data_IF_464175509008
#
_entry.id   IF_464175509008
#
_cell.length_a   1.000
_cell.length_b   1.000
_cell.length_c   1.000
_cell.angle_alpha   90.00
_cell.angle_beta   90.00
_cell.angle_gamma   90.00
#
_symmetry.space_group_name_H-M   'P 1'
#
loop_
_entity.id
_entity.type
_entity.pdbx_description
1 polymer ?
#
# COMPACT_ATOMS: atom_id res chain seq x y z
N UNK A 1 -84.84 -11.86 -37.72
CA UNK A 1 -86.09 -11.67 -37.26
C UNK A 1 -85.53 -12.03 -35.60
N UNK A 2 -85.19 -11.59 -34.71
CA UNK A 2 -84.74 -11.83 -33.11
C UNK A 2 -84.04 -13.41 -33.08
N UNK A 3 -83.42 -13.39 -32.05
CA UNK A 3 -82.92 -12.83 -30.67
C UNK A 3 -81.75 -12.97 -30.13
N UNK A 4 -80.96 -11.61 -29.73
CA UNK A 4 -79.78 -12.46 -28.72
C UNK A 4 -79.64 -13.39 -27.48
N UNK A 5 -79.06 -14.17 -27.31
CA UNK A 5 -78.67 -14.41 -25.90
C UNK A 5 -77.77 -15.33 -25.87
N UNK A 6 -76.49 -14.52 -25.48
CA UNK A 6 -75.35 -15.04 -25.36
C UNK A 6 -75.38 -15.39 -23.40
N UNK A 7 -74.55 -16.50 -23.40
CA UNK A 7 -74.85 -16.82 -21.79
C UNK A 7 -73.64 -16.86 -21.21
N UNK A 8 -73.51 -16.39 -19.94
CA UNK A 8 -72.24 -15.92 -19.74
C UNK A 8 -72.05 -16.92 -18.97
N UNK A 9 -70.89 -17.37 -18.94
CA UNK A 9 -69.86 -18.77 -17.49
C UNK A 9 -68.68 -17.44 -17.28
N UNK A 10 -69.33 -17.88 -15.56
CA UNK A 10 -68.69 -17.31 -14.12
C UNK A 10 -66.98 -18.39 -14.18
N UNK A 11 -65.96 -17.38 -14.50
CA UNK A 11 -64.36 -17.45 -14.15
C UNK A 11 -64.51 -17.07 -12.74
N UNK A 12 -63.80 -17.76 -11.79
CA UNK A 12 -63.44 -17.27 -10.34
C UNK A 12 -62.48 -16.65 -10.71
N UNK A 13 -62.09 -15.14 -10.24
CA UNK A 13 -61.13 -14.67 -9.79
C UNK A 13 -60.43 -14.75 -8.50
N UNK A 14 -59.38 -15.28 -8.35
CA UNK A 14 -58.76 -15.33 -7.32
C UNK A 14 -57.71 -14.24 -7.08
N UNK A 15 -58.41 -13.34 -6.03
CA UNK A 15 -57.72 -11.92 -5.64
C UNK A 15 -56.06 -12.20 -5.26
N UNK A 16 -54.87 -12.50 -5.59
CA UNK A 16 -53.67 -12.96 -5.08
C UNK A 16 -53.54 -11.05 -4.29
N UNK A 17 -52.98 -10.83 -2.86
CA UNK A 17 -53.04 -9.96 -1.95
C UNK A 17 -51.84 -9.64 -2.28
N UNK A 18 -51.08 -8.85 -2.92
CA UNK A 18 -49.68 -8.28 -3.04
C UNK A 18 -48.81 -7.96 -1.45
N UNK A 19 -48.56 -8.91 -1.10
CA UNK A 19 -47.86 -8.38 0.16
C UNK A 19 -46.42 -7.26 -0.19
N UNK A 20 -45.35 -6.96 0.83
CA UNK A 20 -44.57 -5.83 0.28
C UNK A 20 -43.53 -6.86 0.54
N UNK A 21 -42.64 -6.53 -1.63
CA UNK A 21 -41.19 -7.49 -1.77
C UNK A 21 -40.25 -6.47 -0.64
N UNK A 22 -40.03 -7.02 0.59
CA UNK A 22 -39.32 -6.96 1.33
C UNK A 22 -37.88 -7.30 0.63
N UNK A 23 -37.15 -6.54 0.16
CA UNK A 23 -35.58 -6.62 -0.69
C UNK A 23 -34.60 -7.21 0.13
N UNK A 24 -34.61 -8.36 0.15
CA UNK A 24 -33.55 -9.35 0.41
C UNK A 24 -32.41 -8.65 0.47
N UNK A 25 -31.67 -7.70 1.64
CA UNK A 25 -29.86 -7.15 1.49
C UNK A 25 -29.22 -8.49 1.40
N UNK A 26 -28.73 -8.86 0.51
CA UNK A 26 -27.83 -9.74 0.61
C UNK A 26 -26.88 -9.65 1.95
N UNK A 27 -26.63 -10.23 2.46
CA UNK A 27 -25.49 -11.01 3.75
C UNK A 27 -24.62 -11.24 3.17
N UNK A 28 -23.75 -10.19 3.09
CA UNK A 28 -22.14 -10.59 2.75
C UNK A 28 -21.97 -11.91 3.64
N UNK A 29 -21.96 -12.74 3.20
CA UNK A 29 -21.24 -14.36 3.99
C UNK A 29 -19.55 -13.92 3.75
N UNK A 30 -19.08 -13.40 5.26
CA UNK A 30 -17.72 -13.53 5.69
C UNK A 30 -17.58 -15.20 5.97
N UNK A 31 -16.51 -15.76 5.54
CA UNK A 31 -16.38 -17.63 5.79
C UNK A 31 -16.24 -18.57 4.80
N UNK A 32 -15.98 -18.09 3.45
CA UNK A 32 -14.86 -18.75 2.66
C UNK A 32 -13.45 -18.80 2.73
N UNK A 33 -12.95 -20.34 3.67
CA UNK A 33 -11.20 -19.74 3.71
C UNK A 33 -10.68 -19.70 2.19
N UNK A 34 -10.82 -18.51 1.64
CA UNK A 34 -9.86 -18.91 0.16
C UNK A 34 -8.89 -19.31 0.42
N UNK A 35 -8.10 -19.51 -1.04
CA UNK A 35 -6.69 -19.97 -1.09
C UNK A 35 -5.78 -18.94 -1.25
N UNK A 36 -4.46 -19.15 -0.25
CA UNK A 36 -3.70 -17.67 0.29
C UNK A 36 -3.23 -17.12 -1.47
N UNK A 37 -3.38 -15.66 -1.19
CA UNK A 37 -2.90 -14.55 -2.82
C UNK A 37 -1.87 -14.70 -2.54
N UNK A 38 -0.74 -15.09 -3.55
CA UNK A 38 1.12 -14.49 -3.23
C UNK A 38 0.90 -13.81 -4.44
N UNK A 39 0.11 -13.22 -5.30
CA UNK A 39 0.59 -12.57 -6.65
C UNK A 39 -0.77 -12.17 -7.09
N UNK A 40 -1.24 -10.51 -8.23
CA UNK A 40 -2.55 -10.58 -8.48
C UNK A 40 -1.78 -9.49 -9.61
N UNK A 41 -2.31 -9.71 -11.05
CA UNK A 41 -1.78 -9.11 -12.41
C UNK A 41 -2.79 -8.41 -12.77
N UNK A 42 -2.97 -6.88 -13.07
CA UNK A 42 -4.00 -6.44 -13.60
C UNK A 42 -3.04 -5.15 -14.80
N UNK A 43 -4.22 -4.36 -15.77
CA UNK A 43 -3.77 -3.77 -16.38
C UNK A 43 -4.47 -2.47 -15.84
N UNK A 44 -3.48 -1.05 -15.70
CA UNK A 44 -3.84 0.04 -15.06
C UNK A 44 -3.53 1.31 -16.07
N UNK A 45 -4.64 1.80 -16.53
CA UNK A 45 -4.02 2.98 -17.24
C UNK A 45 -3.30 2.30 -18.44
N UNK A 46 -3.60 1.40 -18.74
CA UNK A 46 -3.22 1.01 -20.07
C UNK A 46 -2.01 0.02 -19.98
N UNK A 47 -0.99 0.29 -18.37
CA UNK A 47 0.30 -0.79 -18.38
C UNK A 47 0.03 -1.93 -17.28
N UNK A 48 0.83 -2.99 -18.19
CA UNK A 48 0.62 -4.12 -17.13
C UNK A 48 1.09 -3.95 -15.50
N UNK A 49 0.16 -4.48 -14.77
CA UNK A 49 0.77 -3.81 -13.27
C UNK A 49 0.68 -5.63 -12.32
N UNK A 50 1.45 -5.98 -11.89
CA UNK A 50 1.89 -6.90 -10.53
C UNK A 50 1.83 -6.44 -9.52
N UNK A 51 0.87 -7.36 -8.68
CA UNK A 51 0.86 -7.02 -6.95
C UNK A 51 1.39 -8.15 -6.44
N UNK A 52 2.77 -8.02 -5.93
CA UNK A 52 3.23 -9.34 -4.55
C UNK A 52 2.76 -9.07 -3.37
N UNK A 53 2.61 -10.08 -2.68
CA UNK A 53 2.41 -10.05 -1.36
C UNK A 53 2.80 -11.07 -0.70
N UNK A 54 3.45 -10.91 0.78
CA UNK A 54 3.62 -11.77 1.17
C UNK A 54 3.32 -12.31 2.63
N UNK A 55 3.19 -13.62 2.93
CA UNK A 55 1.75 -14.17 3.73
C UNK A 55 3.12 -14.93 4.68
N UNK A 56 2.98 -15.21 6.19
CA UNK A 56 4.19 -15.95 6.98
C UNK A 56 3.21 -16.56 8.08
N UNK A 57 2.12 -16.44 7.89
CA UNK A 57 0.99 -17.18 8.66
C UNK A 57 1.11 -18.80 9.02
N UNK A 58 1.71 -19.57 7.85
CA UNK A 58 1.71 -20.79 7.63
C UNK A 58 3.10 -21.11 7.37
N UNK A 59 4.20 -20.24 7.16
CA UNK A 59 5.34 -20.61 7.25
C UNK A 59 5.90 -19.03 6.50
N UNK A 60 7.21 -19.02 6.55
CA UNK A 60 8.23 -17.63 5.98
C UNK A 60 8.03 -17.59 4.77
N UNK A 61 7.55 -16.53 4.08
CA UNK A 61 7.17 -16.39 2.75
C UNK A 61 7.50 -15.45 2.22
N UNK A 62 8.75 -15.68 1.03
CA UNK A 62 9.19 -15.33 0.15
C UNK A 62 8.99 -14.71 -1.52
N UNK A 63 8.11 -14.47 -1.24
CA UNK A 63 7.05 -14.44 -2.34
C UNK A 63 7.67 -12.68 -3.12
N UNK A 64 7.77 -11.62 -1.98
CA UNK A 64 8.39 -10.49 -2.36
C UNK A 64 9.91 -10.27 -3.00
N UNK A 65 10.67 -11.19 -1.83
CA UNK A 65 12.14 -11.12 -2.08
C UNK A 65 12.52 -11.79 -3.36
N UNK A 66 11.85 -13.06 -3.68
CA UNK A 66 11.95 -13.27 -4.62
C UNK A 66 11.65 -12.64 -5.86
N UNK A 67 10.60 -12.00 -6.19
CA UNK A 67 10.16 -10.96 -7.08
C UNK A 67 11.23 -10.16 -7.25
N UNK A 68 11.64 -9.59 -6.23
CA UNK A 68 12.57 -8.58 -6.78
C UNK A 68 14.06 -8.77 -7.17
N UNK A 69 14.44 -10.02 -6.67
CA UNK A 69 15.47 -10.71 -7.25
C UNK A 69 15.49 -11.12 -8.64
N UNK A 70 14.18 -11.60 -8.86
CA UNK A 70 14.37 -12.10 -10.33
C UNK A 70 13.98 -10.96 -11.18
N UNK A 71 13.46 -9.50 -10.76
CA UNK A 71 13.35 -8.06 -11.33
C UNK A 71 15.40 -7.82 -11.81
N UNK A 72 16.11 -7.70 -10.44
CA UNK A 72 17.30 -7.45 -10.25
C UNK A 72 18.14 -8.44 -11.64
N UNK A 73 17.95 -9.52 -11.44
CA UNK A 73 18.97 -10.80 -12.23
C UNK A 73 18.33 -11.18 -13.44
N UNK A 74 17.23 -10.17 -14.07
CA UNK A 74 16.18 -10.08 -15.58
C UNK A 74 17.43 -9.10 -16.24
N UNK A 75 17.92 -8.24 -15.13
CA UNK A 75 17.80 -6.54 -15.71
C UNK A 75 19.21 -6.79 -17.05
N UNK A 76 19.36 -6.51 -18.27
CA UNK A 76 20.53 -6.65 -19.62
C UNK A 76 21.16 -5.97 -18.85
N UNK A 77 22.70 -6.33 -19.46
CA UNK A 77 23.91 -5.49 -19.63
C UNK A 77 23.52 -4.17 -20.11
N UNK A 78 24.42 -3.08 -19.43
CA UNK A 78 24.03 -1.71 -20.25
C UNK A 78 22.51 -1.35 -19.56
N UNK A 79 21.74 -1.44 -19.23
CA UNK A 79 20.59 -0.99 -18.28
C UNK A 79 20.82 -0.29 -17.41
N UNK A 80 20.16 0.39 -16.34
CA UNK A 80 20.15 0.78 -14.74
C UNK A 80 19.10 0.35 -13.96
N UNK A 81 19.77 0.05 -12.60
CA UNK A 81 18.49 0.03 -11.82
C UNK A 81 19.46 0.77 -10.63
N UNK A 82 17.99 1.61 -10.37
CA UNK A 82 18.24 2.79 -8.68
C UNK A 82 17.21 1.97 -8.09
N UNK A 83 17.40 2.03 -6.56
CA UNK A 83 16.99 1.61 -5.29
C UNK A 83 17.30 2.30 -4.18
N UNK A 84 15.98 1.96 -3.68
CA UNK A 84 15.91 2.70 -1.77
C UNK A 84 15.60 1.76 -1.01
N UNK A 85 16.99 1.06 0.07
CA UNK A 85 16.87 0.70 0.90
C UNK A 85 16.25 0.73 2.56
N UNK A 86 15.51 1.02 2.87
CA UNK A 86 15.42 1.15 4.48
C UNK A 86 16.25 0.08 5.40
N UNK A 87 16.16 -0.82 4.74
CA UNK A 87 16.93 -2.11 5.97
C UNK A 87 16.94 -3.15 5.43
N UNK A 88 18.08 -3.82 5.29
CA UNK A 88 18.98 -5.00 4.91
C UNK A 88 19.74 -6.39 5.74
N UNK A 89 19.36 -7.50 5.71
CA UNK A 89 19.87 -8.48 5.77
C UNK A 89 19.64 -9.94 4.94
N UNK A 90 18.99 -9.95 3.83
CA UNK A 90 18.87 -10.88 3.19
C UNK A 90 20.28 -11.00 2.46
N UNK A 91 21.38 -11.25 2.33
CA UNK A 91 22.31 -11.45 1.92
C UNK A 91 22.24 -11.76 0.08
N UNK A 92 21.33 -12.28 -0.03
CA UNK A 92 20.54 -12.50 -1.51
C UNK A 92 20.61 -11.71 -2.74
N UNK A 93 19.94 -10.60 -1.94
CA UNK A 93 19.13 -9.31 -2.79
C UNK A 93 20.97 -8.55 -2.96
N UNK A 94 21.36 -8.52 -1.93
CA UNK A 94 22.33 -7.68 -2.31
C UNK A 94 23.56 -8.18 -2.80
N UNK A 95 23.89 -9.26 -3.01
CA UNK A 95 24.38 -9.98 -3.49
C UNK A 95 23.70 -9.85 -5.49
N UNK A 96 22.70 -9.79 -5.33
CA UNK A 96 21.80 -10.00 -7.27
C UNK A 96 22.28 -8.47 -7.24
N UNK A 97 22.16 -7.37 -6.61
CA UNK A 97 22.74 -6.45 -7.10
C UNK A 97 24.13 -6.06 -7.62
N UNK A 98 24.90 -6.75 -6.70
CA UNK A 98 26.35 -7.01 -6.52
C UNK A 98 26.67 -7.89 -8.17
N UNK A 99 25.80 -8.60 -8.54
CA UNK A 99 25.90 -9.73 -9.92
C UNK A 99 25.10 -8.67 -11.04
N UNK A 100 24.48 -8.09 -10.67
CA UNK A 100 23.91 -7.20 -12.11
C UNK A 100 24.67 -6.38 -12.40
N UNK A 101 25.87 -5.31 -11.26
CA UNK A 101 26.85 -4.38 -11.79
C UNK A 101 27.38 -5.44 -12.34
N UNK A 102 28.20 -6.58 -12.09
CA UNK A 102 29.53 -7.61 -12.86
C UNK A 102 28.84 -7.80 -13.86
N UNK A 103 27.65 -7.95 -14.24
CA UNK A 103 27.30 -8.01 -15.58
C UNK A 103 27.03 -7.05 -16.95
N UNK A 104 27.53 -5.81 -16.00
CA UNK A 104 27.75 -4.74 -16.72
C UNK A 104 25.89 -3.70 -16.66
N UNK A 105 25.17 -3.79 -16.18
CA UNK A 105 24.47 -3.05 -15.43
C UNK A 105 24.85 -1.86 -14.50
N UNK A 106 24.69 -0.85 -14.54
CA UNK A 106 24.62 0.31 -13.90
C UNK A 106 23.75 0.35 -12.46
N UNK A 107 24.27 0.46 -11.18
CA UNK A 107 23.53 -0.10 -10.13
C UNK A 107 23.69 0.88 -8.81
N UNK A 108 22.55 1.81 -8.47
CA UNK A 108 22.56 2.85 -8.04
C UNK A 108 21.74 2.58 -6.48
N UNK A 109 22.28 2.39 -4.88
CA UNK A 109 21.51 2.46 -3.76
C UNK A 109 21.47 3.77 -2.96
N UNK A 110 20.64 3.76 -2.48
CA UNK A 110 20.12 4.88 -1.16
C UNK A 110 19.88 3.89 -0.19
N UNK A 111 20.65 4.37 0.85
CA UNK A 111 20.15 3.39 1.96
C UNK A 111 20.34 4.02 3.31
N UNK A 112 18.86 3.56 4.23
CA UNK A 112 19.19 4.17 5.60
C UNK A 112 20.08 4.16 6.16
N UNK A 113 20.28 5.49 7.13
CA UNK A 113 21.81 5.81 7.94
C UNK A 113 21.96 4.61 9.10
N UNK A 114 21.24 3.96 9.94
CA UNK A 114 21.30 2.91 10.51
C UNK A 114 21.80 1.45 10.01
N UNK A 115 21.88 1.16 8.87
CA UNK A 115 22.58 0.18 8.07
C UNK A 115 24.04 0.65 7.90
N UNK A 116 24.60 1.52 8.20
CA UNK A 116 26.10 1.97 7.86
C UNK A 116 26.69 1.26 8.75
N UNK A 117 26.24 1.29 10.49
CA UNK A 117 27.36 0.29 11.52
C UNK A 117 27.17 -1.01 10.85
N UNK A 118 26.13 -1.46 10.68
CA UNK A 118 25.60 -3.02 10.55
C UNK A 118 26.97 -3.68 10.22
N UNK A 119 27.10 -5.01 10.72
CA UNK A 119 28.11 -6.10 10.48
C UNK A 119 27.37 -6.65 9.72
N UNK A 120 26.59 -6.89 9.35
CA UNK A 120 25.55 -7.76 7.99
C UNK A 120 26.88 -7.70 7.14
N UNK A 121 26.54 -9.59 6.36
CA UNK A 121 27.42 -9.49 5.03
C UNK A 121 26.73 -8.57 4.37
N UNK A 122 25.52 -8.46 3.80
CA UNK A 122 24.64 -7.53 2.58
C UNK A 122 25.36 -5.98 2.74
N UNK A 123 26.11 -5.68 3.81
CA UNK A 123 26.88 -4.36 3.99
C UNK A 123 27.80 -4.27 3.17
N UNK A 124 28.87 -5.17 3.34
CA UNK A 124 30.07 -4.98 2.13
C UNK A 124 29.82 -5.19 0.77
N UNK A 125 28.61 -5.43 0.50
CA UNK A 125 28.32 -5.93 -0.71
C UNK A 125 27.66 -4.88 -1.41
N UNK A 126 26.48 -4.30 -0.84
CA UNK A 126 26.08 -2.91 -1.21
C UNK A 126 27.17 -1.75 -1.09
N UNK A 127 28.36 -2.02 -0.47
CA UNK A 127 29.46 -0.79 -0.80
C UNK A 127 30.23 -1.02 -1.64
N UNK A 128 30.16 -2.03 -2.57
CA UNK A 128 30.66 -2.67 -4.10
C UNK A 128 29.59 -1.73 -4.91
N UNK A 129 28.46 -1.00 -4.62
CA UNK A 129 27.47 -0.03 -5.96
C UNK A 129 27.82 1.29 -5.32
N UNK A 130 27.16 1.96 -6.83
CA UNK A 130 27.01 3.53 -6.24
C UNK A 130 26.09 3.50 -5.19
N UNK A 131 26.47 3.72 -4.02
CA UNK A 131 25.49 3.59 -2.88
C UNK A 131 25.83 4.80 -1.92
N UNK A 132 24.81 5.07 -1.26
CA UNK A 132 24.52 6.28 -0.10
C UNK A 132 23.85 5.85 1.06
N UNK A 133 24.95 5.79 1.92
CA UNK A 133 24.23 5.76 3.48
C UNK A 133 23.95 6.86 4.05
N UNK A 134 22.44 7.06 4.56
CA UNK A 134 22.17 8.46 4.69
C UNK A 134 22.27 8.81 5.89
N UNK A 135 22.97 10.52 5.98
CA UNK A 135 22.69 11.11 7.85
C UNK A 135 22.50 12.61 7.42
N UNK A 136 22.39 13.15 8.38
CA UNK A 136 21.70 14.40 8.32
C UNK A 136 22.57 15.49 9.26
N UNK A 137 22.26 16.65 8.75
CA UNK A 137 23.41 17.25 10.00
C UNK A 137 23.07 17.22 11.68
N UNK A 138 21.88 16.74 11.62
CA UNK A 138 21.57 16.48 13.17
C UNK A 138 21.51 14.96 13.82
N UNK A 139 22.28 14.38 12.80
CA UNK A 139 22.55 12.83 13.08
C UNK A 139 21.38 12.06 12.82
N UNK A 140 20.22 12.43 12.39
CA UNK A 140 19.13 11.26 11.50
C UNK A 140 20.07 10.63 10.66
N UNK A 141 19.15 9.75 10.20
CA UNK A 141 19.48 8.29 9.34
C UNK A 141 18.96 8.68 8.10
N UNK A 142 17.70 9.93 7.66
CA UNK A 142 17.33 9.99 6.59
C UNK A 142 18.16 11.00 5.63
N UNK A 143 17.83 10.72 4.67
CA UNK A 143 18.74 11.40 3.31
C UNK A 143 18.27 12.91 3.14
N UNK A 144 16.96 13.38 2.89
CA UNK A 144 16.50 14.54 2.27
C UNK A 144 15.55 15.10 3.95
N UNK A 145 14.77 14.42 4.67
CA UNK A 145 14.41 14.63 5.91
C UNK A 145 15.71 15.28 6.73
N UNK A 146 15.44 16.43 7.60
CA UNK A 146 16.70 17.07 8.21
C UNK A 146 15.97 16.82 9.85
N UNK A 147 14.81 15.96 10.06
CA UNK A 147 14.91 15.56 11.55
C UNK A 147 15.82 14.48 12.30
N UNK A 148 16.42 14.78 12.96
CA UNK A 148 17.08 14.04 14.22
C UNK A 148 16.80 12.48 14.17
N UNK A 149 15.16 12.43 14.28
CA UNK A 149 14.76 11.06 14.61
C UNK A 149 14.70 10.44 12.95
N UNK A 150 14.88 11.06 12.11
CA UNK A 150 14.59 10.60 11.09
C UNK A 150 15.08 10.03 10.26
N UNK A 151 14.47 8.85 9.74
CA UNK A 151 14.93 7.65 9.11
C UNK A 151 14.72 7.70 7.06
N UNK A 152 15.50 7.21 6.27
CA UNK A 152 15.16 7.05 4.76
C UNK A 152 14.24 5.26 4.93
N UNK A 153 13.20 5.80 4.70
CA UNK A 153 11.77 4.57 4.92
C UNK A 153 11.11 4.19 3.82
N UNK A 154 11.60 4.71 2.61
CA UNK A 154 11.11 4.67 1.45
C UNK A 154 11.68 2.87 0.91
N UNK A 155 11.19 2.37 0.49
CA UNK A 155 11.63 1.03 -0.59
C UNK A 155 11.13 0.70 -1.58
N UNK A 156 11.78 0.92 -2.87
CA UNK A 156 11.60 0.99 -4.33
C UNK A 156 12.84 0.98 -4.54
N UNK A 157 12.63 0.07 -6.39
CA UNK A 157 13.23 -0.09 -7.02
C UNK A 157 12.86 0.68 -8.61
N UNK A 158 13.40 1.04 -9.35
CA UNK A 158 13.48 1.46 -10.53
C UNK A 158 14.25 0.60 -11.89
N UNK A 159 13.62 -0.08 -13.15
CA UNK A 159 14.41 -0.77 -13.98
C UNK A 159 14.49 0.44 -15.11
N UNK A 160 15.09 0.00 -15.73
CA UNK A 160 15.21 0.96 -17.54
C UNK A 160 15.18 -0.23 -18.30
N UNK A 161 14.97 -1.31 -18.27
CA UNK A 161 15.15 -2.67 -18.58
C UNK A 161 15.29 -4.12 -17.73
N UNK A 162 13.92 -4.39 -17.37
CA UNK A 162 13.79 -5.87 -17.20
C UNK A 162 12.99 -7.08 -17.62
N UNK A 163 12.28 -7.71 -16.91
CA UNK A 163 11.30 -8.81 -17.74
C UNK A 163 10.12 -8.99 -16.76
N UNK A 164 8.97 -8.61 -16.96
CA UNK A 164 8.05 -9.09 -16.23
C UNK A 164 7.92 -10.85 -15.87
N UNK A 165 6.91 -11.53 -15.17
CA UNK A 165 7.08 -12.73 -14.61
C UNK A 165 6.49 -13.82 -15.24
N UNK A 166 6.07 -13.50 -16.86
CA UNK A 166 5.89 -14.05 -17.94
C UNK A 166 7.02 -14.31 -18.94
N UNK A 167 8.30 -13.53 -18.67
CA UNK A 167 9.27 -13.37 -18.91
C UNK A 167 9.27 -12.40 -20.34
N UNK A 168 8.30 -11.35 -20.52
CA UNK A 168 7.72 -11.26 -21.19
C UNK A 168 9.87 -9.57 -20.96
N UNK A 169 10.01 -9.18 -22.03
CA UNK A 169 10.87 -7.85 -22.03
C UNK A 169 10.39 -7.09 -21.83
N UNK A 170 10.54 -5.96 -20.68
CA UNK A 170 9.82 -4.26 -20.10
C UNK A 170 10.98 -3.55 -20.17
N UNK A 171 10.75 -1.99 -20.25
CA UNK A 171 11.38 -0.74 -19.96
C UNK A 171 10.40 -0.17 -19.12
N UNK A 172 10.93 0.56 -18.51
CA UNK A 172 10.46 1.83 -17.63
C UNK A 172 9.97 0.86 -16.67
N UNK A 173 10.35 0.14 -15.56
CA UNK A 173 10.11 -0.58 -14.29
C UNK A 173 9.79 0.25 -13.57
N UNK A 174 9.20 0.20 -12.16
CA UNK A 174 9.07 0.49 -10.85
C UNK A 174 8.50 -0.31 -9.98
N UNK A 175 9.03 -0.48 -9.40
CA UNK A 175 8.47 -1.54 -8.27
C UNK A 175 8.79 -0.73 -6.56
N UNK A 176 7.84 -0.85 -5.93
CA UNK A 176 7.70 -0.11 -4.71
C UNK A 176 6.78 -0.81 -3.77
N UNK A 177 6.69 -0.59 -2.50
CA UNK A 177 5.77 -1.05 -1.11
C UNK A 177 6.26 -0.98 0.30
N UNK A 178 6.25 -2.09 1.16
CA UNK A 178 5.91 -1.95 2.23
C UNK A 178 7.24 -2.95 3.05
N UNK A 179 7.73 -3.77 1.94
CA UNK A 179 8.79 -4.98 2.46
C UNK A 179 10.11 -4.11 2.71
N UNK A 180 10.95 -4.30 3.99
CA UNK A 180 11.86 -4.10 4.27
C UNK A 180 12.88 -5.11 3.66
N UNK A 181 14.38 -5.60 3.28
CA UNK A 181 14.51 -6.54 2.88
C UNK A 181 15.91 -7.53 3.51
N UNK A 182 14.99 -7.77 5.34
CA UNK A 182 15.61 -8.22 6.16
C UNK A 182 14.43 -9.57 6.38
N UNK A 183 14.82 -10.13 6.99
CA UNK A 183 14.26 -11.96 7.23
C UNK A 183 13.62 -11.54 8.10
N UNK A 184 13.28 -10.58 9.07
CA UNK A 184 12.17 -10.51 10.12
C UNK A 184 10.64 -9.48 9.56
N UNK A 185 11.00 -8.97 8.53
CA UNK A 185 9.93 -8.04 8.39
C UNK A 185 9.80 -7.81 6.29
N UNK A 186 10.59 -8.75 6.00
CA UNK A 186 10.33 -9.39 4.66
C UNK A 186 9.28 -10.41 4.92
N UNK A 187 10.22 -11.41 4.43
CA UNK A 187 9.27 -12.96 4.30
C UNK A 187 8.49 -13.17 5.96
N UNK A 188 9.08 -12.85 7.16
CA UNK A 188 8.31 -13.08 8.37
C UNK A 188 7.25 -12.29 8.38
N UNK A 189 6.50 -11.29 7.61
CA UNK A 189 5.72 -10.09 7.95
C UNK A 189 4.75 -10.18 6.60
N UNK A 190 3.87 -10.04 6.77
CA UNK A 190 2.19 -9.53 5.96
C UNK A 190 3.27 -8.09 5.17
N UNK A 191 3.06 -7.85 4.05
CA UNK A 191 3.64 -6.86 2.71
C UNK A 191 3.07 -6.98 1.97
N UNK A 192 3.32 -6.42 1.03
CA UNK A 192 2.62 -5.76 -0.38
C UNK A 192 3.75 -5.24 -1.19
N UNK A 193 4.00 -5.68 -2.33
CA UNK A 193 4.72 -4.37 -3.40
C UNK A 193 3.98 -4.59 -4.95
N UNK A 194 4.22 -3.57 -5.27
CA UNK A 194 3.37 -3.36 -6.91
C UNK A 194 4.71 -2.87 -7.90
N UNK A 195 4.54 -3.71 -9.23
CA UNK A 195 5.46 -3.70 -10.36
C UNK A 195 4.74 -3.08 -11.11
N UNK A 196 5.13 -1.65 -11.77
CA UNK A 196 4.11 -0.68 -12.84
C UNK A 196 5.17 -1.14 -14.22
N UNK A 197 5.17 -1.68 -15.23
CA UNK A 197 5.66 -2.08 -16.46
C UNK A 197 5.63 -1.11 -17.69
N UNK A 198 6.42 -0.02 -17.74
CA UNK A 198 6.29 0.63 -19.10
C UNK A 198 5.76 1.72 -18.99
N UNK A 199 5.42 2.57 -17.76
CA UNK A 199 5.08 3.48 -17.50
C UNK A 199 6.43 4.58 -16.95
N UNK A 200 6.72 5.22 -18.02
CA UNK A 200 8.18 6.15 -17.91
C UNK A 200 7.73 7.19 -17.33
N UNK A 201 7.00 8.18 -17.39
CA UNK A 201 6.01 9.13 -16.36
C UNK A 201 6.62 8.70 -14.75
N UNK A 202 5.87 7.43 -14.36
CA UNK A 202 6.31 7.18 -13.14
C UNK A 202 7.31 7.23 -12.61
N UNK A 203 8.47 6.07 -13.80
CA UNK A 203 9.62 5.86 -13.31
C UNK A 203 10.43 6.89 -12.93
N UNK A 204 10.55 8.03 -14.02
CA UNK A 204 11.44 8.87 -14.14
C UNK A 204 10.87 10.28 -12.61
N UNK A 205 10.13 10.05 -12.27
CA UNK A 205 9.63 11.26 -10.91
C UNK A 205 10.19 10.24 -9.91
N UNK A 206 9.68 8.74 -9.61
CA UNK A 206 10.86 8.02 -8.67
C UNK A 206 12.08 7.67 -8.43
N UNK A 207 12.80 8.61 -10.19
CA UNK A 207 14.07 8.64 -10.31
C UNK A 207 14.47 9.87 -9.94
N UNK A 208 13.58 10.84 -9.84
CA UNK A 208 13.87 12.49 -9.51
C UNK A 208 14.20 12.19 -7.83
N UNK A 209 12.98 11.25 -7.21
CA UNK A 209 13.03 11.43 -5.58
C UNK A 209 14.55 10.40 -5.47
N UNK A 210 14.83 9.65 -6.30
CA UNK A 210 16.06 8.91 -5.55
C UNK A 210 16.99 9.49 -5.84
N UNK A 211 17.21 10.45 -6.88
CA UNK A 211 18.51 11.35 -7.00
C UNK A 211 18.38 12.77 -6.01
N UNK A 212 17.60 12.91 -5.77
CA UNK A 212 17.15 13.91 -4.58
C UNK A 212 17.79 13.16 -3.25
N UNK A 213 17.22 12.25 -2.95
CA UNK A 213 17.77 11.35 -1.77
C UNK A 213 19.56 11.34 -1.91
N UNK A 214 19.78 10.49 -2.82
CA UNK A 214 21.38 10.54 -3.05
C UNK A 214 22.25 11.35 -3.19
N UNK A 215 21.55 12.24 -3.15
CA UNK A 215 22.79 13.63 -2.85
C UNK A 215 22.43 14.60 -1.35
N UNK A 216 21.39 13.64 -1.14
CA UNK A 216 21.23 14.07 0.41
C UNK A 216 20.51 15.56 0.33
N UNK A 217 19.74 16.18 -0.81
CA UNK A 217 19.06 17.48 -0.68
C UNK A 217 18.42 17.65 0.45
N UNK A 218 18.47 18.96 1.18
CA UNK A 218 17.78 19.27 2.47
C UNK A 218 16.73 20.70 1.73
N UNK A 219 15.34 20.66 2.49
CA UNK A 219 14.84 22.19 1.44
C UNK A 219 14.20 22.27 2.90
N UNK A 220 14.24 23.46 2.72
CA UNK A 220 13.48 24.35 3.83
C UNK A 220 12.43 23.96 4.86
N UNK A 221 11.98 24.37 6.38
CA UNK A 221 11.09 23.94 6.99
C UNK A 221 11.05 22.61 7.11
N UNK A 222 11.92 21.26 6.53
CA UNK A 222 11.85 20.15 6.19
C UNK A 222 10.47 19.43 5.19
N UNK A 223 10.56 20.42 4.94
CA UNK A 223 9.13 19.88 2.89
C UNK A 223 9.79 19.56 2.20
N UNK A 224 9.48 18.95 2.04
CA UNK A 224 9.76 18.20 0.51
C UNK A 224 8.54 18.28 -0.18
N UNK A 225 7.48 17.52 0.40
CA UNK A 225 6.04 17.76 -0.27
C UNK A 225 6.15 19.01 -0.94
N UNK A 226 6.04 19.43 -2.60
CA UNK A 226 6.09 20.62 -2.77
C UNK A 226 4.79 20.27 -4.40
N UNK A 227 3.65 20.46 -4.27
CA UNK A 227 3.01 20.08 -5.35
C UNK A 227 3.26 21.44 -6.14
N UNK A 228 3.49 22.39 -5.91
CA UNK A 228 3.57 23.25 -7.05
C UNK A 228 4.87 23.90 -7.48
N UNK A 229 5.98 23.12 -7.18
CA UNK A 229 7.57 22.92 -7.94
C UNK A 229 7.49 21.44 -8.27
N UNK A 230 6.14 20.88 -8.17
CA UNK A 230 6.35 19.31 -8.97
C UNK A 230 7.39 18.40 -7.65
N UNK A 231 7.65 18.76 -6.44
CA UNK A 231 9.00 18.03 -5.99
C UNK A 231 8.31 17.33 -5.30
N UNK A 232 8.34 16.01 -4.76
CA UNK A 232 7.96 14.91 -4.02
C UNK A 232 6.88 14.81 -4.53
N UNK A 233 6.23 14.76 -5.65
CA UNK A 233 4.52 14.82 -6.05
C UNK A 233 4.88 14.68 -7.69
N UNK A 234 4.72 13.25 -8.22
CA UNK A 234 5.10 12.95 -9.17
C UNK A 234 3.68 12.10 -9.99
N UNK A 235 3.18 12.87 -10.82
CA UNK A 235 1.48 11.97 -11.12
C UNK A 235 1.68 11.24 -12.72
N UNK A 236 1.37 10.46 -12.68
CA UNK A 236 1.18 9.25 -14.02
C UNK A 236 0.22 8.71 -13.96
N UNK A 237 0.35 7.85 -15.53
CA UNK A 237 -0.89 7.49 -15.75
C UNK A 237 -1.43 6.11 -14.83
N UNK A 238 -0.29 5.43 -14.56
CA UNK A 238 -0.50 4.01 -13.73
C UNK A 238 -0.53 4.06 -12.15
N UNK A 239 -0.17 5.44 -11.75
CA UNK A 239 0.56 5.77 -10.34
C UNK A 239 0.53 6.85 -10.10
N UNK A 240 0.45 7.49 -9.04
CA UNK A 240 0.69 9.08 -8.36
C UNK A 240 1.07 8.68 -7.01
N UNK A 241 2.92 9.48 -6.95
CA UNK A 241 3.31 8.94 -5.78
C UNK A 241 3.53 10.29 -5.06
N UNK A 242 3.59 10.42 -3.65
CA UNK A 242 3.84 11.82 -2.65
C UNK A 242 4.48 11.08 -1.92
N UNK A 243 5.67 11.92 -1.68
CA UNK A 243 6.96 11.99 -1.12
C UNK A 243 7.42 12.72 0.01
N UNK A 244 7.55 11.92 1.67
CA UNK A 244 8.04 12.81 2.55
C UNK A 244 8.96 12.97 2.60
N UNK A 245 9.88 14.09 3.34
CA UNK A 245 9.06 14.66 4.72
C UNK A 245 8.01 15.78 4.47
N UNK A 246 6.51 15.85 4.52
CA UNK A 246 6.03 16.77 4.38
C UNK A 246 5.40 17.86 5.49
N UNK A 247 5.45 19.15 4.95
CA UNK A 247 5.95 20.16 6.30
C UNK A 247 5.15 19.95 7.44
N UNK A 248 5.50 20.36 8.81
CA UNK A 248 4.62 20.71 9.92
C UNK A 248 2.98 21.70 9.61
N UNK A 249 2.14 21.11 9.49
CA UNK A 249 0.95 22.17 9.17
C UNK A 249 0.35 22.28 7.78
N UNK A 250 1.21 21.41 6.87
CA UNK A 250 1.23 21.06 5.84
C UNK A 250 -0.25 20.13 6.25
N UNK A 251 -1.50 20.13 4.60
CA UNK A 251 -2.89 18.90 4.69
C UNK A 251 -1.68 17.41 4.13
N UNK A 252 -1.73 17.09 4.94
CA UNK A 252 -1.54 15.53 5.02
C UNK A 252 -2.28 14.89 3.54
N UNK A 253 -1.20 14.14 2.56
CA UNK A 253 -1.77 13.62 1.28
C UNK A 253 -2.62 12.66 1.51
N UNK A 254 -2.45 11.64 2.20
CA UNK A 254 -3.33 10.05 3.02
C UNK A 254 -4.55 10.82 3.19
N UNK A 255 -4.72 12.09 4.16
CA UNK A 255 -5.82 12.33 4.43
C UNK A 255 -6.41 13.35 3.07
N UNK A 256 -5.74 13.85 2.16
CA UNK A 256 -6.24 14.81 0.87
C UNK A 256 -6.48 13.30 -0.11
N UNK A 257 -6.49 12.47 0.20
CA UNK A 257 -6.60 10.95 -0.97
C UNK A 257 -7.89 10.15 -0.42
N UNK A 258 -8.21 10.45 0.99
CA UNK A 258 -9.21 9.66 1.55
C UNK A 258 -10.55 10.83 1.75
N UNK A 259 -9.89 12.55 1.09
CA UNK A 259 -11.19 13.29 1.21
C UNK A 259 -11.56 13.15 -0.16
N UNK A 260 -10.83 12.76 -1.44
CA UNK A 260 -11.04 12.36 -2.71
C UNK A 260 -12.73 11.79 -3.23
N UNK A 261 -13.19 11.01 -1.71
CA UNK A 261 -14.43 9.80 -1.72
C UNK A 261 -15.65 10.76 -0.94
N UNK A 262 -16.42 10.40 -1.89
CA UNK A 262 -17.76 10.89 -0.96
C UNK A 262 -18.38 9.47 -0.22
N UNK A 263 -18.56 9.55 1.02
CA UNK A 263 -18.84 7.92 1.42
C UNK A 263 -20.41 8.36 1.88
N UNK A 264 -20.99 6.79 1.64
CA UNK A 264 -22.68 6.46 1.11
C UNK A 264 -22.51 4.88 2.07
N UNK A 265 -23.82 4.44 2.22
CA UNK A 265 -23.75 2.84 2.17
C UNK A 265 -22.78 1.66 1.29
N UNK A 266 -22.99 1.99 -0.23
CA UNK A 266 -22.12 1.17 -0.58
C UNK A 266 -20.51 1.52 -0.61
N UNK A 267 -20.01 2.73 0.44
CA UNK A 267 -18.50 2.53 0.29
C UNK A 267 -17.96 1.67 1.30
N UNK A 268 -16.79 1.11 0.74
CA UNK A 268 -16.31 0.12 1.52
C UNK A 268 -14.87 0.63 1.53
N UNK A 269 -14.28 0.69 2.82
CA UNK A 269 -12.85 1.38 3.47
C UNK A 269 -12.09 -0.20 4.04
N UNK A 270 -10.62 -0.53 3.49
CA UNK A 270 -10.23 -1.90 4.35
C UNK A 270 -8.62 -1.38 4.57
N UNK A 271 -8.21 -1.20 5.57
CA UNK A 271 -6.92 -0.50 5.94
C UNK A 271 -6.07 -1.75 6.48
N UNK A 272 -4.50 -2.07 5.98
CA UNK A 272 -3.66 -2.78 6.55
C UNK A 272 -2.46 -2.04 6.93
N UNK A 273 -2.49 -2.00 8.08
CA UNK A 273 -1.58 -1.11 8.49
C UNK A 273 -0.42 -1.56 9.46
N UNK A 274 1.20 -1.44 9.73
CA UNK A 274 2.11 -2.06 10.50
C UNK A 274 1.71 -1.13 11.75
N UNK A 275 1.02 0.39 11.70
CA UNK A 275 1.43 1.01 13.45
C UNK A 275 0.22 2.29 12.39
N UNK A 276 0.15 2.38 13.93
CA UNK A 276 -1.11 3.95 14.07
C UNK A 276 -1.39 4.84 14.94
N UNK A 277 -0.56 5.78 14.89
CA UNK A 277 -0.52 6.91 16.22
C UNK A 277 -1.32 7.70 16.37
N UNK A 278 -1.35 8.67 17.30
CA UNK A 278 -1.95 9.81 17.56
C UNK A 278 -1.79 11.03 16.60
N UNK A 279 -0.26 10.49 15.95
CA UNK A 279 0.47 11.75 15.34
C UNK A 279 -0.35 12.18 14.29
N UNK A 280 -1.32 11.73 13.61
CA UNK A 280 -2.24 12.14 12.37
C UNK A 280 -3.24 11.89 12.62
N UNK A 281 -3.84 12.87 13.36
CA UNK A 281 -5.22 12.84 13.56
C UNK A 281 -6.35 13.30 12.88
N UNK A 282 -6.01 13.87 11.83
CA UNK A 282 -7.07 14.09 10.64
C UNK A 282 -6.99 12.90 9.91
N UNK A 283 -6.12 11.51 9.53
CA UNK A 283 -6.40 11.05 9.49
C UNK A 283 -7.75 9.90 10.41
N UNK A 284 -7.64 10.14 11.26
CA UNK A 284 -8.50 9.25 12.20
C UNK A 284 -9.75 10.19 12.25
N UNK A 285 -10.13 11.78 11.84
CA UNK A 285 -11.27 12.47 11.60
C UNK A 285 -11.65 11.73 10.22
N UNK A 286 -11.27 11.54 8.80
CA UNK A 286 -11.53 10.96 7.84
C UNK A 286 -12.08 9.58 7.52
N UNK A 287 -11.35 8.69 8.53
CA UNK A 287 -11.88 7.41 8.67
C UNK A 287 -13.24 7.76 9.60
N UNK A 288 -13.65 8.22 10.75
CA UNK A 288 -14.92 8.78 11.42
C UNK A 288 -15.86 9.47 10.37
N UNK A 289 -15.39 10.51 9.64
CA UNK A 289 -16.49 10.66 8.56
C UNK A 289 -16.41 9.67 7.64
N UNK A 290 -16.02 8.72 7.35
CA UNK A 290 -15.83 7.50 6.08
C UNK A 290 -17.88 6.83 6.60
N UNK A 291 -16.91 6.54 8.09
CA UNK A 291 -18.42 5.83 9.21
C UNK A 291 -19.41 6.55 9.62
N UNK A 292 -19.19 7.81 9.54
CA UNK A 292 -20.92 8.84 9.90
C UNK A 292 -21.32 9.22 7.89
N UNK A 293 -20.91 9.21 7.29
CA UNK A 293 -21.39 8.89 5.91
C UNK A 293 -21.81 7.37 5.42
N UNK A 294 -22.03 6.59 6.35
CA UNK A 294 -22.17 5.02 5.84
C UNK A 294 -21.76 4.03 5.44
N UNK A 295 -20.68 4.15 5.21
CA UNK A 295 -19.08 3.50 4.78
C UNK A 295 -18.72 2.39 5.78
N UNK A 296 -18.61 1.43 5.34
CA UNK A 296 -18.30 0.33 5.97
C UNK A 296 -16.83 0.15 5.93
N UNK A 297 -16.30 -0.47 7.19
CA UNK A 297 -14.82 0.21 7.01
C UNK A 297 -14.17 -1.21 8.50
N UNK A 298 -13.28 -1.27 8.02
CA UNK A 298 -12.44 -2.34 8.61
C UNK A 298 -11.29 -2.10 8.99
N UNK A 299 -9.86 -2.60 9.51
CA UNK A 299 -8.72 -2.17 9.96
C UNK A 299 -7.75 -3.35 10.82
N UNK A 300 -6.77 -4.06 9.93
CA UNK A 300 -6.19 -4.88 10.53
C UNK A 300 -5.06 -4.59 10.72
N UNK A 301 -4.28 -4.06 12.09
CA UNK A 301 -3.49 -3.94 12.92
C UNK A 301 -2.33 -4.98 13.02
N UNK A 302 -0.80 -4.23 12.83
CA UNK A 302 0.26 -5.33 13.69
C UNK A 302 0.12 -4.93 14.88
N UNK A 303 1.91 -5.69 15.32
CA UNK A 303 1.61 -5.86 17.17
C UNK A 303 2.94 -4.98 17.23
N UNK A 304 3.20 -4.16 18.35
CA UNK A 304 3.72 -3.47 18.97
C UNK A 304 5.10 -4.73 19.91
N UNK A 305 5.87 -4.77 20.01
CA UNK A 305 7.69 -5.37 20.82
C UNK A 305 6.48 -6.16 22.40
N UNK A 306 5.15 -5.80 22.78
CA UNK A 306 5.06 -6.58 23.85
C UNK A 306 3.61 -7.86 23.19
N UNK A 307 3.52 -7.45 22.03
CA UNK A 307 2.38 -8.56 21.82
C UNK A 307 0.89 -7.57 21.47
N UNK A 308 0.61 -6.43 21.46
CA UNK A 308 -0.65 -6.11 21.85
C UNK A 308 -0.67 -5.35 20.35
N UNK A 309 -1.81 -4.55 20.16
CA UNK A 309 -2.44 -4.03 18.53
C UNK A 309 -1.17 -2.44 18.94
N UNK A 310 -0.43 -2.37 17.79
CA UNK A 310 0.57 -1.29 17.26
C UNK A 310 -0.64 0.29 17.04
N UNK A 311 -1.42 0.07 18.26
CA UNK A 311 -2.01 1.44 17.98
C UNK A 311 -2.24 2.36 19.45
N UNK A 312 -2.11 3.71 19.51
CA UNK A 312 -2.49 4.26 20.49
C UNK A 312 -3.91 4.41 21.39
N UNK A 313 -3.93 3.90 22.63
CA UNK A 313 -5.36 3.61 23.50
C UNK A 313 -6.38 4.90 22.38
N UNK A 314 -5.63 6.06 22.64
CA UNK A 314 -7.06 7.37 21.80
C UNK A 314 -7.31 7.14 20.71
N UNK A 315 -6.48 6.53 19.17
CA UNK A 315 -6.97 6.28 18.45
C UNK A 315 -7.91 5.33 18.00
N UNK A 316 -7.74 4.05 18.93
CA UNK A 316 -8.23 2.46 19.16
C UNK A 316 -9.53 2.76 19.47
N UNK A 317 -9.81 3.57 20.80
CA UNK A 317 -11.02 3.74 21.18
C UNK A 317 -12.06 4.91 20.40
N UNK A 318 -11.22 5.74 19.67
CA UNK A 318 -11.98 6.68 19.02
C UNK A 318 -12.57 5.96 17.37
N UNK A 319 -11.69 5.00 16.72
CA UNK A 319 -12.74 4.14 15.45
C UNK A 319 -12.99 3.37 15.95
N UNK A 320 -12.75 2.43 17.20
CA UNK A 320 -13.80 2.15 17.66
C UNK A 320 -15.86 2.11 18.10
N UNK A 321 -15.45 3.15 18.59
CA UNK A 321 -16.46 4.17 19.15
C UNK A 321 -16.98 4.85 17.79
N UNK A 322 -16.55 4.81 16.88
CA UNK A 322 -17.33 5.07 15.60
C UNK A 322 -17.52 3.73 14.57
N UNK A 323 -17.55 2.63 15.19
CA UNK A 323 -18.07 1.31 14.49
C UNK A 323 -17.28 0.85 13.51
N UNK A 324 -15.53 0.96 13.28
CA UNK A 324 -14.66 0.54 12.48
C UNK A 324 -14.37 -0.46 13.00
N UNK A 325 -14.38 -2.08 12.63
CA UNK A 325 -14.25 -2.81 12.47
C UNK A 325 -12.31 -3.16 12.57
N UNK A 326 -11.58 -3.34 13.79
CA UNK A 326 -10.80 -3.87 14.10
C UNK A 326 -9.87 -5.04 14.86
N UNK A 327 -9.55 -4.99 14.00
CA UNK A 327 -8.70 -6.93 13.95
C UNK A 327 -7.03 -6.46 14.46
N UNK A 328 -6.78 -7.17 15.18
CA UNK A 328 -5.00 -6.98 15.35
C UNK A 328 -4.71 -8.26 14.92
N UNK A 329 -3.61 -8.27 14.10
CA UNK A 329 -2.85 -9.64 13.32
C UNK A 329 -1.25 -9.52 13.85
N UNK A 330 -0.20 -10.64 14.00
CA UNK A 330 1.01 -10.33 14.64
C UNK A 330 1.65 -10.93 13.30
N UNK A 331 2.45 -9.51 13.29
CA UNK A 331 3.62 -9.34 11.85
C UNK A 331 3.28 -8.79 10.89
N UNK A 332 1.67 -7.76 11.02
CA UNK A 332 1.14 -7.04 9.66
C UNK A 332 2.38 -5.85 9.65
N UNK A 333 2.72 -5.91 8.67
CA UNK A 333 4.00 -5.03 7.92
C UNK A 333 3.32 -4.41 6.87
N UNK A 334 2.18 -4.48 6.38
CA UNK A 334 2.05 -3.53 5.01
C UNK A 334 1.63 -2.42 5.58
N UNK A 335 1.21 -1.36 4.70
CA UNK A 335 0.83 0.18 5.06
C UNK A 335 0.13 0.24 3.37
N UNK A 336 -1.21 -0.47 3.57
CA UNK A 336 -1.87 0.11 2.41
C UNK A 336 -3.36 0.69 2.46
N UNK A 337 -4.19 1.24 2.01
CA UNK A 337 -5.58 0.90 1.93
C UNK A 337 -6.32 1.03 0.41
N UNK A 338 -7.68 0.01 0.76
CA UNK A 338 -8.75 -0.14 -0.42
C UNK A 338 -9.57 0.36 -0.23
N UNK A 339 -9.91 1.50 -1.23
CA UNK A 339 -11.03 2.01 -1.20
C UNK A 339 -12.17 1.41 -2.75
N UNK A 340 -13.36 1.15 -2.13
CA UNK A 340 -14.64 0.89 -3.21
C UNK A 340 -15.63 2.38 -3.26
N UNK A 341 -16.04 3.21 -3.47
CA UNK A 341 -16.75 4.82 -3.38
C UNK A 341 -16.91 5.02 -4.37
N UNK A 342 -17.61 6.82 -3.86
CA UNK A 342 -18.22 7.41 -4.89
C UNK A 342 -16.73 8.34 -5.21
N UNK A 343 -16.28 9.05 -6.46
CA UNK A 343 -14.99 9.57 -6.49
C UNK A 343 -16.09 10.44 -7.51
N UNK A 344 -16.46 11.91 -7.15
CA UNK A 344 -17.24 12.78 -7.67
C UNK A 344 -18.45 12.23 -8.17
N UNK A 345 -18.85 11.87 -9.01
CA UNK A 345 -20.43 10.44 -9.66
C UNK A 345 -19.89 9.69 -9.99
N UNK A 346 -19.18 9.18 -10.08
CA UNK A 346 -18.90 7.39 -10.37
C UNK A 346 -18.26 6.58 -8.91
N UNK A 347 -18.68 5.30 -8.96
CA UNK A 347 -18.08 4.52 -7.93
C UNK A 347 -16.57 3.71 -9.04
N UNK A 348 -15.63 3.61 -7.99
CA UNK A 348 -14.56 3.46 -8.54
C UNK A 348 -14.04 2.28 -7.59
N UNK A 349 -13.19 1.77 -7.92
CA UNK A 349 -12.68 0.65 -6.87
C UNK A 349 -10.54 1.30 -6.88
N UNK A 350 -10.37 1.24 -5.81
CA UNK A 350 -8.87 1.88 -5.85
C UNK A 350 -8.43 1.61 -4.81
N UNK A 351 -6.73 1.09 -5.13
CA UNK A 351 -5.55 0.95 -4.05
C UNK A 351 -4.77 1.77 -3.71
N UNK A 352 -4.35 1.74 -2.29
CA UNK A 352 -3.03 3.00 -2.18
C UNK A 352 -1.94 2.11 -1.40
N UNK A 353 -0.45 2.42 -1.33
CA UNK A 353 -0.06 1.78 -0.57
C UNK A 353 1.45 2.83 -0.44
N UNK A 354 2.77 2.36 -0.10
CA UNK A 354 3.89 2.75 0.08
C UNK A 354 4.34 2.55 1.08
N UNK A 355 5.72 3.25 1.78
CA UNK A 355 6.26 2.80 2.94
C UNK A 355 5.86 3.60 4.34
N UNK A 356 4.41 4.66 4.31
CA UNK A 356 4.13 5.20 5.37
C UNK A 356 3.44 4.48 5.90
N UNK A 357 3.80 4.65 7.20
CA UNK A 357 3.03 3.98 8.46
C UNK A 357 1.47 5.37 8.69
N UNK A 358 0.82 4.86 9.60
CA UNK A 358 -0.04 6.43 9.90
C UNK A 358 0.45 6.74 11.06
N UNK A 359 1.48 7.41 10.99
CA UNK A 359 1.98 7.98 12.16
C UNK A 359 3.05 9.49 11.93
N UNK A 360 3.12 10.02 13.18
CA UNK A 360 3.88 10.90 12.53
C UNK A 360 4.95 11.33 11.86
N UNK A 361 5.81 10.23 12.46
CA UNK A 361 7.56 10.31 11.97
C UNK A 361 7.39 10.03 10.10
N UNK A 362 6.27 9.14 9.90
CA UNK A 362 6.32 8.66 8.21
C UNK A 362 5.66 10.12 7.37
N UNK A 363 4.80 11.07 8.26
CA UNK A 363 4.42 12.30 7.86
C UNK A 363 5.38 13.04 7.45
N UNK A 364 5.93 13.77 8.58
CA UNK A 364 6.97 14.89 8.77
C UNK A 364 8.59 14.70 8.98
N UNK A 365 8.73 13.51 9.42
CA UNK A 365 10.44 13.22 9.82
C UNK A 365 11.14 11.95 8.78
N UNK A 366 10.25 10.76 8.27
CA UNK A 366 11.11 10.34 7.44
C UNK A 366 11.45 10.60 5.84
N UNK A 367 12.11 9.89 5.25
CA UNK A 367 11.98 9.79 4.09
C UNK A 367 10.75 8.50 3.28
N UNK A 368 9.77 8.57 2.81
CA UNK A 368 8.85 7.92 2.70
C UNK A 368 8.29 8.01 1.29
N UNK A 369 7.40 7.17 0.60
CA UNK A 369 6.69 7.33 -0.31
C UNK A 369 5.08 6.92 -0.08
N UNK A 370 4.12 7.31 -0.19
CA UNK A 370 2.44 7.50 -0.27
C UNK A 370 2.03 7.00 -2.03
N UNK A 371 1.41 6.12 -2.48
CA UNK A 371 0.99 5.63 -3.86
C UNK A 371 -0.38 5.67 -4.15
N UNK A 372 -0.69 6.22 -4.87
CA UNK A 372 -2.28 5.82 -4.99
C UNK A 372 -2.34 5.54 -6.85
N UNK A 373 -2.83 4.38 -6.61
CA UNK A 373 -2.75 3.22 -7.93
C UNK A 373 -3.85 4.47 -8.80
N UNK A 374 -3.71 3.81 -10.07
CA UNK A 374 -4.80 4.42 -10.89
C UNK A 374 -5.57 3.44 -10.87
N UNK A 375 -7.06 3.65 -11.26
CA UNK A 375 -8.31 3.80 -11.08
C UNK A 375 -8.57 2.41 -11.92
N UNK A 376 -9.03 1.16 -10.72
CA UNK A 376 -9.99 0.24 -12.11
C UNK A 376 -11.33 0.55 -11.51
N UNK A 377 -12.60 -0.05 -12.81
CA UNK A 377 -13.73 0.36 -12.82
C UNK A 377 -14.70 -0.81 -13.46
N UNK A 378 -15.90 -1.01 -13.53
CA UNK A 378 -16.68 -2.04 -13.97
C UNK A 378 -16.50 -3.21 -12.69
N UNK A 379 -16.67 -4.31 -13.86
CA UNK A 379 -16.89 -5.34 -13.04
C UNK A 379 -15.55 -6.43 -12.96
N UNK A 380 -14.75 -5.92 -13.21
CA UNK A 380 -13.26 -6.51 -13.03
C UNK A 380 -12.12 -5.77 -12.59
N UNK A 381 -11.40 -5.84 -11.43
CA UNK A 381 -10.82 -4.93 -10.73
C UNK A 381 -10.00 -5.93 -10.26
N UNK A 382 -8.16 -6.31 -10.97
CA UNK A 382 -7.59 -7.62 -10.05
C UNK A 382 -6.69 -6.86 -9.55
N UNK A 383 -6.48 -5.52 -9.58
CA UNK A 383 -5.77 -5.28 -8.71
C UNK A 383 -6.24 -5.01 -7.15
N UNK A 384 -7.71 -4.60 -7.12
CA UNK A 384 -8.03 -4.44 -5.79
C UNK A 384 -8.46 -5.65 -5.52
N UNK A 385 -8.84 -6.49 -6.00
CA UNK A 385 -8.93 -8.08 -5.59
C UNK A 385 -8.00 -8.94 -4.91
N UNK A 386 -6.67 -8.68 -5.48
CA UNK A 386 -5.62 -9.03 -5.07
C UNK A 386 -5.13 -8.28 -3.76
N UNK A 387 -5.26 -7.33 -3.45
CA UNK A 387 -5.05 -6.68 -1.83
C UNK A 387 -6.34 -6.55 -0.86
N UNK A 388 -7.35 -7.53 -2.02
CA UNK A 388 -8.80 -7.22 -0.79
C UNK A 388 -8.47 -8.76 -0.69
N UNK A 389 -7.99 -9.42 -1.38
CA UNK A 389 -7.92 -11.02 -0.77
C UNK A 389 -6.39 -11.33 0.12
N UNK A 390 -5.78 -10.21 -0.28
CA UNK A 390 -4.58 -9.99 0.64
C UNK A 390 -4.91 -9.52 2.56
N UNK A 391 -5.80 -8.56 2.32
CA UNK A 391 -6.25 -7.78 3.17
C UNK A 391 -6.95 -9.03 4.37
N UNK A 392 -8.01 -9.94 3.35
CA UNK A 392 -8.31 -10.97 4.48
C UNK A 392 -7.66 -11.89 4.77
N UNK A 393 -6.36 -12.59 4.10
CA UNK A 393 -5.60 -13.09 4.73
C UNK A 393 -4.94 -12.41 6.21
N UNK A 394 -4.89 -11.52 6.28
CA UNK A 394 -4.86 -10.82 7.75
C UNK A 394 -5.68 -10.93 8.39
N UNK A 395 -6.76 -10.36 8.08
CA UNK A 395 -7.99 -9.82 8.38
C UNK A 395 -8.73 -10.97 9.43
N UNK A 396 -8.65 -12.51 8.77
CA UNK A 396 -9.93 -13.13 8.98
C UNK A 396 -9.06 -13.68 10.32
N UNK A 397 -8.03 -14.23 10.09
CA UNK A 397 -6.88 -14.90 10.96
C UNK A 397 -6.87 -13.49 12.46
N UNK A 398 -6.97 -12.41 12.47
CA UNK A 398 -6.45 -11.77 13.36
C UNK A 398 -7.36 -11.72 14.71
N UNK A 399 -7.12 -11.13 16.01
CA UNK A 399 -7.86 -11.08 16.81
C UNK A 399 -8.85 -9.83 16.60
N UNK A 400 -10.54 -10.19 17.79
CA UNK A 400 -11.17 -9.02 17.15
C UNK A 400 -10.90 -7.99 18.06
N UNK A 401 -10.95 -6.50 17.85
CA UNK A 401 -10.41 -5.75 18.90
C UNK A 401 -11.84 -5.25 19.67
N UNK A 402 -11.88 -4.92 20.72
CA UNK A 402 -12.89 -3.97 21.35
C UNK A 402 -12.22 -3.45 22.54
N UNK A 403 -12.77 -2.22 23.26
CA UNK A 403 -12.82 -1.05 24.11
C UNK A 403 -12.24 -1.78 25.52
N UNK A 404 -12.80 -2.79 25.79
CA UNK A 404 -12.43 -3.73 27.12
C UNK A 404 -11.21 -4.53 27.18
N UNK A 405 -11.08 -4.76 25.51
CA UNK A 405 -9.46 -5.64 25.29
C UNK A 405 -8.23 -4.99 24.69
N UNK A 406 -8.10 -3.73 25.35
CA UNK A 406 -7.17 -2.75 25.01
C UNK A 406 -6.14 -3.22 25.89
N UNK A 407 -4.61 -3.35 25.05
CA UNK A 407 -4.05 -3.09 24.16
C UNK A 407 -4.46 -5.02 23.46
N UNK A 408 -5.42 -4.61 22.52
CA UNK A 408 -5.79 -6.15 21.96
C UNK A 408 -4.66 -7.13 21.29
N UNK A 409 -4.72 -8.15 21.95
CA UNK A 409 -3.62 -9.02 22.18
C UNK A 409 -3.99 -10.30 21.34
#
# INVERSE_FOLDING_TARGET
MGKKRVVAVLAAGLLAVGGPVVGQQAAVADDEVRPLVASARATIGGYPVWAHFSNPRTARDYTIITELRRLIDAAPAGSTIRGTIHSISIDEVAQALVNAKNRGVTVQVVVDGKNAASTDPSIPSLRQLSNRFCVNANAGHSCVSTSADGDMHTKMFTFTATTDPDGTARSNVSWFGSSNLTYATGPDSFNNTVTVYGDATLMNGLNANVADLFAQRHYANNDYYDSASGRGYYMATAADVYASPERAGQTDTIVTRLNDVTPDANCRLRIGMASVTSGRPEIVSQVKRYRSGGCQVWMVVGNDSAGGISMNQGVYNDLLGAGVKIRRMAQVHDKFFLVYGKYGTAYNYRVYTGSQNWTQDALSENDEIFVKMGTESGATHPLYDGFYNHFNDAYNFGVTCTTANYPCK
#
